data_IF_684206822171
#
_entry.id   IF_684206822171
#
_cell.length_a   1.000
_cell.length_b   1.000
_cell.length_c   1.000
_cell.angle_alpha   90.00
_cell.angle_beta   90.00
_cell.angle_gamma   90.00
#
_symmetry.space_group_name_H-M   'P 1'
#
loop_
_entity.id
_entity.type
_entity.pdbx_description
1 polymer ?
#
# COMPACT_ATOMS: atom_id res chain seq x y z
N UNK A 1 5.00 -1.12 -11.87
CA UNK A 1 3.45 -1.71 -11.40
C UNK A 1 3.57 -2.30 -10.38
N UNK A 2 2.59 -2.12 -9.49
CA UNK A 2 2.43 -2.82 -7.85
C UNK A 2 3.10 -4.05 -8.33
N UNK A 3 2.21 -5.15 -9.07
CA UNK A 3 2.18 -5.97 -9.58
C UNK A 3 3.95 -6.42 -9.92
N UNK A 4 4.48 -5.96 -10.46
CA UNK A 4 5.93 -6.23 -10.41
C UNK A 4 6.96 -6.80 -9.61
N UNK A 5 6.86 -6.05 -8.52
CA UNK A 5 6.68 -5.91 -7.02
C UNK A 5 6.49 -7.24 -6.29
N UNK A 6 4.87 -7.45 -6.55
CA UNK A 6 4.81 -8.65 -5.98
C UNK A 6 5.23 -10.11 -6.67
N UNK A 7 5.39 -9.78 -8.14
CA UNK A 7 6.03 -10.79 -9.39
C UNK A 7 7.56 -11.16 -8.55
N UNK A 8 8.17 -10.05 -8.22
CA UNK A 8 9.53 -9.91 -7.76
C UNK A 8 9.30 -10.56 -6.30
N UNK A 9 8.91 -10.09 -5.51
CA UNK A 9 8.85 -10.87 -3.93
C UNK A 9 8.35 -11.98 -3.95
N UNK A 10 7.74 -12.73 -5.63
CA UNK A 10 7.31 -13.97 -5.49
C UNK A 10 8.63 -15.00 -5.69
N UNK A 11 9.44 -14.62 -6.89
CA UNK A 11 10.20 -15.18 -7.67
C UNK A 11 11.92 -15.23 -6.66
N UNK A 12 11.90 -13.64 -5.94
CA UNK A 12 13.19 -13.76 -5.64
C UNK A 12 13.00 -12.94 -3.81
N UNK A 13 12.18 -13.02 -3.41
CA UNK A 13 11.61 -12.38 -2.19
C UNK A 13 12.20 -10.73 -1.69
N UNK A 14 12.61 -10.39 -0.60
CA UNK A 14 13.47 -8.87 -0.07
C UNK A 14 14.28 -9.43 1.30
N UNK A 15 14.91 -8.50 0.59
CA UNK A 15 16.23 -9.30 2.61
C UNK A 15 15.79 -8.54 3.12
N UNK A 16 15.81 -8.22 4.64
CA UNK A 16 15.40 -7.38 5.60
C UNK A 16 15.87 -5.53 5.19
N UNK A 17 15.89 -5.08 5.64
CA UNK A 17 16.08 -3.62 5.95
C UNK A 17 17.30 -3.23 6.77
N UNK A 18 17.85 -4.18 7.78
CA UNK A 18 19.02 -4.18 8.61
C UNK A 18 20.14 -4.73 7.12
N UNK A 19 19.70 -5.44 6.33
CA UNK A 19 20.84 -5.92 5.58
C UNK A 19 20.91 -5.28 4.42
N UNK A 20 19.63 -4.28 3.75
CA UNK A 20 20.20 -3.49 3.08
C UNK A 20 18.98 -1.55 3.13
N UNK A 21 19.27 -1.36 4.03
CA UNK A 21 18.46 -0.21 4.13
C UNK A 21 18.71 0.91 3.60
N UNK A 22 17.15 1.26 3.51
CA UNK A 22 16.92 2.41 2.74
C UNK A 22 17.65 3.47 2.61
N UNK A 23 18.16 3.91 1.65
CA UNK A 23 19.37 5.23 1.69
C UNK A 23 18.91 5.71 0.40
N UNK A 24 18.35 6.84 -0.01
CA UNK A 24 17.75 7.70 -0.63
C UNK A 24 18.95 7.97 -2.12
N UNK A 25 20.33 8.14 -1.60
CA UNK A 25 21.04 8.54 -2.50
C UNK A 25 21.94 7.13 -3.11
N UNK A 26 21.17 5.89 -3.05
CA UNK A 26 21.55 4.54 -3.33
C UNK A 26 20.55 3.68 -4.06
N UNK A 27 19.37 4.66 -4.02
CA UNK A 27 18.49 3.74 -5.12
C UNK A 27 18.71 3.26 -6.85
N UNK A 28 19.43 3.64 -7.11
CA UNK A 28 19.96 3.12 -8.78
C UNK A 28 21.26 1.63 -8.13
N UNK A 29 21.53 1.46 -6.89
CA UNK A 29 22.56 0.67 -6.71
C UNK A 29 21.99 -0.68 -6.70
N UNK A 30 22.38 -1.72 -7.29
CA UNK A 30 22.17 -3.13 -7.13
C UNK A 30 22.66 -3.83 -5.72
N UNK A 31 21.73 -4.26 -4.81
CA UNK A 31 21.77 -4.58 -4.00
C UNK A 31 22.93 -6.14 -3.95
N UNK A 32 23.87 -6.79 -3.18
CA UNK A 32 24.88 -7.34 -3.22
C UNK A 32 24.40 -8.64 -3.30
N UNK A 33 24.90 -9.95 -3.49
CA UNK A 33 24.34 -10.87 -3.67
C UNK A 33 24.31 -11.92 -2.10
N UNK A 34 24.65 -11.47 -1.07
CA UNK A 34 24.40 -11.75 0.05
C UNK A 34 22.59 -11.46 0.64
N UNK A 35 22.42 -10.10 -0.10
CA UNK A 35 21.28 -9.61 -0.04
C UNK A 35 20.13 -11.02 -0.28
N UNK A 36 20.51 -10.82 -2.04
CA UNK A 36 19.30 -12.02 -2.74
C UNK A 36 19.82 -12.99 -2.37
N UNK A 37 20.86 -13.83 -1.42
CA UNK A 37 20.62 -15.00 -0.91
C UNK A 37 19.40 -14.97 0.08
N UNK A 38 20.04 -14.00 1.02
CA UNK A 38 19.05 -13.67 2.18
C UNK A 38 17.74 -13.63 1.88
N UNK A 39 17.37 -12.73 0.91
CA UNK A 39 15.84 -12.73 0.32
C UNK A 39 15.39 -13.90 0.03
N UNK A 40 15.84 -15.25 -0.37
CA UNK A 40 15.32 -16.45 -0.87
C UNK A 40 14.10 -16.60 0.23
N UNK A 41 14.61 -16.51 1.43
CA UNK A 41 13.87 -16.84 2.90
C UNK A 41 12.76 -15.87 3.00
N UNK A 42 12.61 -15.19 2.19
CA UNK A 42 11.30 -14.15 2.72
C UNK A 42 10.54 -13.98 1.32
N UNK A 43 10.22 -15.03 0.60
CA UNK A 43 9.44 -14.73 -0.84
C UNK A 43 7.77 -14.72 -0.18
N UNK A 44 7.24 -14.78 -1.00
CA UNK A 44 5.92 -14.55 -0.72
C UNK A 44 5.51 -16.35 -1.42
N UNK A 45 4.14 -16.46 -0.62
CA UNK A 45 3.76 -18.06 -1.37
C UNK A 45 2.66 -17.86 -2.60
N UNK A 46 2.27 -16.95 -2.24
CA UNK A 46 0.55 -16.79 -3.21
C UNK A 46 0.40 -15.44 -3.19
N UNK A 47 -0.46 -15.04 -4.32
CA UNK A 47 -1.09 -13.27 -4.03
C UNK A 47 -1.97 -13.51 -5.58
N UNK A 48 -3.17 -12.41 -4.83
CA UNK A 48 -4.09 -12.49 -5.68
C UNK A 48 -4.44 -11.21 -6.18
N UNK A 49 -5.27 -11.04 -6.97
CA UNK A 49 -5.72 -9.62 -7.51
C UNK A 49 -6.87 -9.53 -6.33
N UNK A 50 -7.71 -8.12 -6.28
CA UNK A 50 -9.00 -7.57 -5.67
C UNK A 50 -9.06 -6.88 -6.70
N UNK A 51 -10.49 -7.16 -7.12
CA UNK A 51 -11.29 -6.19 -7.98
C UNK A 51 -12.61 -5.27 -7.90
N UNK A 52 -13.24 -6.02 -6.26
CA UNK A 52 -14.28 -5.09 -5.69
C UNK A 52 -13.61 -4.82 -4.47
N UNK A 53 -14.80 -3.53 -3.88
CA UNK A 53 -14.87 -3.13 -3.08
C UNK A 53 -15.07 -4.84 -1.33
N UNK A 54 -16.03 -5.35 -1.98
CA UNK A 54 -16.58 -6.88 -1.04
C UNK A 54 -15.18 -7.51 -1.43
N UNK A 55 -14.51 -7.88 -2.45
CA UNK A 55 -13.15 -8.65 -2.16
C UNK A 55 -12.30 -7.81 -0.72
N UNK A 56 -11.96 -6.97 -1.51
CA UNK A 56 -11.17 -6.24 -0.23
C UNK A 56 -11.76 -5.69 1.41
N UNK A 57 -13.35 -5.69 1.26
CA UNK A 57 -13.41 -6.13 2.69
C UNK A 57 -13.16 -7.47 3.03
N UNK A 58 -13.37 -8.44 2.35
CA UNK A 58 -13.95 -10.29 2.56
C UNK A 58 -12.39 -10.17 3.15
N UNK A 59 -11.51 -9.59 2.20
CA UNK A 59 -9.69 -9.70 2.57
C UNK A 59 -9.05 -9.36 4.30
N UNK A 60 -9.82 -8.15 4.11
CA UNK A 60 -9.45 -7.45 5.22
C UNK A 60 -10.24 -8.28 6.62
N UNK A 61 -11.41 -8.64 6.60
CA UNK A 61 -12.03 -9.61 7.62
C UNK A 61 -11.38 -11.08 7.43
N UNK A 62 -10.75 -11.44 6.75
CA UNK A 62 -10.04 -12.60 6.88
C UNK A 62 -8.40 -12.59 7.53
N UNK A 63 -8.19 -11.17 7.61
CA UNK A 63 -6.96 -10.72 8.81
C UNK A 63 -5.95 -10.59 7.64
N UNK A 64 -5.93 -9.85 6.40
CA UNK A 64 -5.22 -10.14 5.22
C UNK A 64 -4.91 -8.78 4.68
N UNK A 65 -4.27 -8.04 4.96
CA UNK A 65 -4.00 -6.40 4.31
C UNK A 65 -4.08 -6.63 2.56
N UNK A 66 -4.00 -5.54 1.96
CA UNK A 66 -4.21 -5.62 0.61
C UNK A 66 -3.26 -4.04 0.19
N UNK A 67 -1.99 -4.35 -0.78
CA UNK A 67 -1.44 -2.91 -1.24
C UNK A 67 -2.22 -2.63 -2.64
N UNK A 68 -2.49 -1.48 -2.59
CA UNK A 68 -2.62 -0.48 -3.96
C UNK A 68 -2.35 0.35 -4.34
N UNK A 69 -2.29 1.01 -5.46
CA UNK A 69 -2.46 2.22 -6.14
C UNK A 69 -3.38 3.55 -5.76
N UNK A 70 -3.08 4.84 -5.74
CA UNK A 70 -4.19 5.58 -5.76
C UNK A 70 -3.42 6.82 -6.35
N UNK A 71 -4.69 7.63 -6.92
CA UNK A 71 -3.97 8.89 -7.53
C UNK A 71 -4.55 9.89 -6.46
N UNK A 72 -3.03 10.53 -6.33
CA UNK A 72 -3.02 12.44 -5.41
C UNK A 72 -3.43 13.01 -5.86
N UNK A 73 -4.30 13.46 -5.55
CA UNK A 73 -4.96 15.13 -5.40
C UNK A 73 -4.73 16.22 -4.63
N UNK A 74 -4.72 17.31 -5.01
CA UNK A 74 -3.92 18.45 -3.74
C UNK A 74 -4.38 18.24 -2.64
N UNK A 75 -6.04 18.06 -2.21
CA UNK A 75 -6.39 18.02 -1.10
C UNK A 75 -5.67 17.11 -0.65
N UNK A 76 -4.83 15.65 -0.97
CA UNK A 76 -4.41 14.69 0.11
C UNK A 76 -3.10 15.65 0.97
N UNK A 77 -2.06 16.18 0.06
CA UNK A 77 -1.62 16.94 0.73
C UNK A 77 -1.21 18.06 1.08
N UNK A 78 -3.14 18.43 1.59
CA UNK A 78 -2.90 19.47 2.87
C UNK A 78 -2.75 19.39 3.87
N UNK A 79 -2.41 20.18 4.45
CA UNK A 79 -2.29 20.26 6.53
C UNK A 79 -3.03 19.87 6.55
N UNK A 80 -4.36 19.97 6.31
CA UNK A 80 -5.52 18.98 7.28
C UNK A 80 -5.77 17.59 7.13
N UNK A 81 -5.22 17.04 5.88
CA UNK A 81 -5.38 15.74 5.96
C UNK A 81 -3.94 15.13 6.53
N UNK A 82 -2.83 15.47 6.45
CA UNK A 82 -1.48 15.88 7.65
C UNK A 82 -1.63 15.40 8.68
N UNK A 83 -2.99 16.59 9.61
CA UNK A 83 -3.36 16.27 10.78
C UNK A 83 -4.13 15.33 10.95
N UNK A 84 -5.08 14.92 10.45
CA UNK A 84 -6.28 14.40 10.45
C UNK A 84 -6.45 12.95 9.76
N UNK A 85 -5.67 12.82 8.77
CA UNK A 85 -5.85 11.25 8.26
C UNK A 85 -7.10 11.14 7.16
N UNK A 86 -7.95 12.18 7.46
CA UNK A 86 -9.16 11.95 6.53
C UNK A 86 -9.80 12.49 5.19
N UNK A 87 -9.29 11.25 4.40
CA UNK A 87 -9.48 11.79 2.98
C UNK A 87 -10.78 12.15 2.34
N UNK A 88 -10.87 12.80 1.81
CA UNK A 88 -12.41 12.56 0.67
C UNK A 88 -12.05 12.25 -0.69
N UNK A 89 -13.24 12.27 -1.17
CA UNK A 89 -13.21 12.16 -2.47
C UNK A 89 -13.03 13.73 -3.18
N UNK A 90 -12.14 13.34 -4.52
CA UNK A 90 -11.36 14.70 -4.42
C UNK A 90 -12.64 15.68 -5.41
N UNK A 91 -12.43 16.69 -5.31
CA UNK A 91 -13.15 17.94 -5.83
C UNK A 91 -12.88 17.45 -7.50
N UNK A 92 -14.18 17.92 -8.57
CA UNK A 92 -13.66 18.42 -10.00
C UNK A 92 -13.14 19.39 -10.78
N UNK A 93 -12.41 20.36 -9.56
CA UNK A 93 -11.06 20.72 -9.60
C UNK A 93 -10.11 20.59 -9.80
N UNK A 94 -9.95 19.99 -8.87
CA UNK A 94 -8.24 19.58 -8.06
C UNK A 94 -7.28 19.07 -8.85
N UNK A 95 -6.31 19.54 -8.93
CA UNK A 95 -4.98 19.05 -9.77
C UNK A 95 -4.69 17.27 -9.16
N UNK A 96 -4.39 16.71 -10.22
CA UNK A 96 -3.56 15.56 -10.15
C UNK A 96 -2.14 15.78 -9.58
N UNK A 97 -1.72 15.29 -8.47
CA UNK A 97 -0.24 15.60 -7.80
C UNK A 97 0.62 14.41 -8.55
N UNK A 98 0.06 13.13 -8.24
CA UNK A 98 0.73 12.08 -9.05
C UNK A 98 0.29 10.48 -8.43
N UNK A 99 0.86 9.56 -8.19
CA UNK A 99 0.42 8.19 -7.86
C UNK A 99 1.46 8.04 -6.58
N UNK A 100 0.41 7.16 -5.13
CA UNK A 100 1.06 6.84 -4.37
C UNK A 100 0.95 5.47 -4.02
N UNK A 101 1.20 4.54 -3.62
CA UNK A 101 1.01 3.06 -3.15
C UNK A 101 1.39 3.04 -1.70
N UNK A 102 -0.05 2.26 -0.87
CA UNK A 102 -0.34 2.18 0.23
C UNK A 102 -1.02 0.92 0.64
N UNK A 103 -1.16 0.69 1.95
CA UNK A 103 -1.66 -0.95 1.91
C UNK A 103 -2.85 -0.28 2.82
N UNK A 104 -4.20 -1.08 2.51
CA UNK A 104 -5.54 -1.46 3.23
C UNK A 104 -5.39 -2.17 4.31
N UNK A 105 -5.46 -1.90 5.46
CA UNK A 105 -5.27 -2.68 6.97
C UNK A 105 -6.52 -2.51 7.59
N UNK A 106 -8.17 -2.04 7.30
CA UNK A 106 -8.99 -2.07 7.88
C UNK A 106 -10.30 -1.50 7.29
N UNK A 107 -11.31 -1.76 7.91
CA UNK A 107 -12.52 -0.72 7.11
C UNK A 107 -13.67 -0.49 8.32
N UNK A 108 -14.33 0.31 8.03
CA UNK A 108 -15.32 0.82 8.52
C UNK A 108 -16.95 1.22 7.57
N UNK A 109 -17.75 0.02 8.09
CA UNK A 109 -18.68 -0.57 7.29
C UNK A 109 -19.88 0.73 7.42
N UNK A 110 -20.24 1.60 9.05
CA UNK A 110 -21.10 2.47 9.27
C UNK A 110 -20.32 3.83 8.64
N UNK A 111 -19.03 4.05 7.90
CA UNK A 111 -18.55 5.39 7.43
C UNK A 111 -18.50 5.20 6.01
N UNK A 112 -18.41 3.95 5.39
CA UNK A 112 -17.91 3.57 4.57
C UNK A 112 -16.77 3.75 3.45
N UNK A 113 -15.34 3.46 4.55
CA UNK A 113 -14.17 4.09 4.38
C UNK A 113 -13.28 2.81 4.72
N UNK A 114 -12.47 3.11 4.11
CA UNK A 114 -11.25 1.79 4.36
C UNK A 114 -10.35 2.27 5.02
N UNK A 115 -9.54 1.87 6.00
CA UNK A 115 -8.00 1.82 7.02
C UNK A 115 -6.95 2.17 6.30
N UNK A 116 -6.19 2.57 5.93
CA UNK A 116 -5.12 2.97 5.06
C UNK A 116 -3.57 2.71 5.72
N UNK A 117 -2.48 2.34 6.06
CA UNK A 117 -1.00 2.51 6.33
C UNK A 117 -0.52 3.27 5.57
N UNK A 118 0.09 4.36 5.30
CA UNK A 118 0.98 5.56 5.44
C UNK A 118 2.20 4.79 5.51
N UNK A 119 3.47 5.70 4.49
CA UNK A 119 4.46 5.27 4.85
C UNK A 119 5.45 6.49 4.65
N UNK A 120 4.65 7.39 5.81
CA UNK A 120 5.18 9.23 5.86
C UNK A 120 5.29 8.83 7.11
N UNK A 121 5.61 7.58 7.91
CA UNK A 121 6.27 7.99 9.64
C UNK A 121 4.99 8.16 10.11
N UNK A 122 4.99 8.04 12.16
CA UNK A 122 3.57 8.10 12.62
C UNK A 122 3.80 9.28 13.40
N UNK A 123 4.22 10.95 12.40
CA UNK A 123 3.57 11.83 12.90
C UNK A 123 3.26 12.69 11.63
N UNK A 124 2.38 11.60 10.42
CA UNK A 124 1.09 12.47 9.95
C UNK A 124 -0.02 11.62 9.69
N UNK A 125 -1.22 12.23 9.41
CA UNK A 125 -2.33 11.27 9.84
C UNK A 125 -2.44 11.26 10.92
N UNK A 126 -3.37 9.93 10.89
CA UNK A 126 -3.54 9.10 12.29
C UNK A 126 -2.85 8.41 13.15
N UNK A 127 -1.48 8.97 13.54
CA UNK A 127 -0.06 8.10 13.80
C UNK A 127 0.17 7.10 12.64
N UNK A 128 0.75 7.93 11.47
CA UNK A 128 0.62 7.48 10.19
C UNK A 128 -0.69 6.42 9.39
N UNK A 129 -1.54 6.76 9.67
CA UNK A 129 -2.63 6.11 8.98
C UNK A 129 -3.46 7.07 8.76
N UNK A 130 -4.28 6.80 7.39
CA UNK A 130 -5.27 7.35 7.10
C UNK A 130 -6.79 6.74 6.72
N UNK A 131 -8.41 6.87 6.74
CA UNK A 131 -9.30 6.98 6.03
C UNK A 131 -9.43 7.01 5.01
N UNK A 132 -9.90 6.33 3.54
CA UNK A 132 -10.27 6.86 2.29
C UNK A 132 -12.00 6.19 1.96
N UNK A 133 -12.36 6.89 1.19
CA UNK A 133 -13.82 6.48 0.88
C UNK A 133 -13.98 5.18 0.18
N UNK A 134 -14.98 4.50 0.22
CA UNK A 134 -15.04 3.19 -0.13
C UNK A 134 -15.36 3.65 -1.92
N UNK A 135 -16.07 4.63 -2.08
CA UNK A 135 -15.74 4.66 -4.02
C UNK A 135 -14.29 5.24 -4.06
N UNK A 136 -13.43 5.37 -3.66
CA UNK A 136 -12.37 6.26 -3.97
C UNK A 136 -12.01 4.81 -4.82
N UNK A 137 -11.54 3.61 -3.81
CA UNK A 137 -11.30 2.21 -4.43
C UNK A 137 -11.78 1.33 -5.22
N UNK A 138 -13.42 1.97 -5.75
CA UNK A 138 -14.30 1.36 -6.37
C UNK A 138 -14.44 2.05 -8.05
N UNK A 139 -13.78 3.33 -7.96
CA UNK A 139 -13.45 4.38 -9.08
C UNK A 139 -11.97 3.45 -9.70
N UNK A 140 -11.93 3.21 -10.44
CA UNK A 140 -10.73 2.65 -11.29
C UNK A 140 -10.14 3.79 -11.86
N UNK A 141 -10.58 5.14 -11.93
CA UNK A 141 -9.85 6.22 -12.56
C UNK A 141 -8.98 7.01 -11.51
N UNK A 142 -9.19 6.47 -9.91
CA UNK A 142 -9.13 7.00 -8.88
C UNK A 142 -7.77 5.75 -8.66
N UNK A 143 -7.87 4.58 -8.64
CA UNK A 143 -7.35 3.80 -7.91
C UNK A 143 -7.00 2.37 -8.48
N UNK A 144 -5.94 1.30 -8.25
CA UNK A 144 -6.18 0.47 -8.99
C UNK A 144 -4.86 -0.03 -8.73
N UNK A 145 -4.69 -1.30 -8.97
CA UNK A 145 -3.77 -2.60 -8.92
C UNK A 145 -3.44 -2.93 -7.55
N UNK A 146 -4.62 -3.53 -6.90
CA UNK A 146 -5.42 -3.97 -5.45
C UNK A 146 -4.83 -5.37 -5.47
N UNK A 147 -3.63 -5.68 -4.45
CA UNK A 147 -3.25 -7.54 -4.06
C UNK A 147 -2.93 -6.97 -2.55
N UNK A 148 -3.72 -8.64 -2.81
CA UNK A 148 -3.14 -9.32 -1.51
C UNK A 148 -2.05 -10.43 -1.63
N UNK A 149 -0.99 -10.67 -0.50
CA UNK A 149 -0.05 -11.52 -0.48
C UNK A 149 -0.30 -12.72 0.69
N UNK A 150 0.28 -13.77 0.21
CA UNK A 150 0.51 -14.62 1.71
C UNK A 150 2.23 -14.88 1.84
N UNK A 151 2.21 -14.73 2.74
CA UNK A 151 3.83 -14.73 3.31
C UNK A 151 3.67 -16.07 3.59
N UNK A 152 4.65 -16.93 3.56
CA UNK A 152 5.19 -18.46 4.30
C UNK A 152 5.10 -17.93 5.73
N UNK A 153 4.37 -19.27 6.62
CA UNK A 153 4.74 -19.29 7.92
C UNK A 153 6.20 -19.71 8.05
N UNK A 154 6.79 -18.64 8.85
CA UNK A 154 8.36 -19.74 9.05
C UNK A 154 7.95 -20.91 9.79
N UNK A 155 8.36 -22.21 9.58
CA UNK A 155 8.76 -23.37 10.19
C UNK A 155 9.95 -23.20 11.55
#
# INVERSE_FOLDING_TARGET
MIRDGIKTLAKQGACTEKKWPYVIKQFTKKPTPACYKEALNYRILSYQRLETVDEMRSCLAGGFPFVFGFTVYESFESQQVAKTGIVNMPGPKEKVMGGHAVVGVGYNDSQKRFIVRNSWGNGWGMKGYFTIPYDYLANRNLSDDFWTIRAREQM
#
